data_IF_120974113645
#
_entry.id   IF_120974113645
#
_cell.length_a   1.000
_cell.length_b   1.000
_cell.length_c   1.000
_cell.angle_alpha   90.00
_cell.angle_beta   90.00
_cell.angle_gamma   90.00
#
_symmetry.space_group_name_H-M   'P 1'
#
loop_
_entity.id
_entity.type
_entity.pdbx_description
1 polymer ?
#
# COMPACT_ATOMS: atom_id res chain seq x y z
N UNK A 1 -2.83 -29.93 18.23
CA UNK A 1 -2.15 -29.79 17.48
C UNK A 1 -2.65 -28.34 16.57
N UNK A 2 -1.71 -27.44 16.41
CA UNK A 2 -1.84 -26.00 16.00
C UNK A 2 -2.18 -25.61 14.75
N UNK A 3 -3.43 -25.84 14.07
CA UNK A 3 -3.68 -25.64 12.74
C UNK A 3 -2.82 -24.59 11.98
N UNK A 4 -1.87 -24.64 11.05
CA UNK A 4 -0.99 -24.12 9.90
C UNK A 4 -2.01 -23.14 9.93
N UNK A 5 -1.75 -21.78 10.04
CA UNK A 5 -2.72 -20.44 9.61
C UNK A 5 -2.65 -20.39 7.87
N UNK A 6 -3.79 -19.96 7.24
CA UNK A 6 -3.92 -20.17 6.04
C UNK A 6 -3.03 -19.16 5.13
N UNK A 7 -1.78 -19.51 4.51
CA UNK A 7 -0.95 -19.30 3.65
C UNK A 7 -1.35 -18.21 2.70
N UNK A 8 -0.78 -16.97 3.00
CA UNK A 8 -0.74 -15.77 2.10
C UNK A 8 -0.01 -15.15 1.63
N UNK A 9 -0.60 -15.84 0.09
CA UNK A 9 0.03 -15.69 -1.25
C UNK A 9 0.85 -13.94 -1.60
N UNK A 10 0.15 -13.11 -0.75
CA UNK A 10 0.14 -11.55 -1.38
C UNK A 10 2.03 -11.31 -0.54
N UNK A 11 2.04 -9.99 -1.07
CA UNK A 11 3.33 -9.06 -0.54
C UNK A 11 3.15 -9.10 0.95
N UNK A 12 2.56 -9.13 1.59
CA UNK A 12 1.89 -8.94 2.47
C UNK A 12 2.58 -10.26 3.57
N UNK A 13 2.00 -11.36 2.88
CA UNK A 13 2.48 -12.74 3.63
C UNK A 13 3.76 -13.40 3.08
N UNK A 14 4.57 -12.92 2.39
CA UNK A 14 5.66 -13.17 1.56
C UNK A 14 6.82 -11.96 2.82
N UNK A 15 6.38 -10.78 2.84
CA UNK A 15 7.12 -9.73 3.66
C UNK A 15 7.17 -10.55 5.64
N UNK A 16 5.99 -10.89 5.74
CA UNK A 16 5.89 -11.38 7.16
C UNK A 16 6.84 -12.54 6.96
N UNK A 17 6.75 -13.42 6.25
CA UNK A 17 7.57 -14.96 5.86
C UNK A 17 9.71 -14.41 5.84
N UNK A 18 9.54 -13.11 5.32
CA UNK A 18 10.95 -12.84 5.36
C UNK A 18 11.43 -12.15 6.96
N UNK A 19 10.19 -11.21 7.28
CA UNK A 19 10.56 -10.64 9.03
C UNK A 19 11.02 -11.55 9.75
N UNK A 20 9.74 -12.66 9.69
CA UNK A 20 10.26 -14.47 10.40
C UNK A 20 11.14 -15.32 10.39
N UNK A 21 12.09 -15.02 9.34
CA UNK A 21 13.14 -15.50 9.16
C UNK A 21 14.53 -14.94 9.24
N UNK A 22 14.61 -13.14 9.00
CA UNK A 22 15.87 -12.78 8.69
C UNK A 22 16.51 -12.53 7.73
N UNK A 23 17.35 -13.87 7.89
CA UNK A 23 17.95 -14.38 6.43
C UNK A 23 17.40 -15.46 5.87
N UNK A 24 17.33 -15.33 4.17
CA UNK A 24 16.34 -16.36 3.22
C UNK A 24 16.94 -16.55 2.56
N UNK A 25 16.25 -17.83 1.75
CA UNK A 25 16.33 -17.95 0.06
C UNK A 25 15.45 -18.08 -0.04
N UNK A 26 15.05 -17.52 -1.71
CA UNK A 26 14.02 -17.27 -2.11
C UNK A 26 13.02 -18.46 -2.11
N UNK A 27 13.19 -19.51 -2.26
CA UNK A 27 12.55 -21.19 -2.09
C UNK A 27 11.41 -21.13 -1.13
N UNK A 28 12.52 -20.75 -0.18
CA UNK A 28 11.68 -20.61 1.66
C UNK A 28 11.08 -19.76 2.15
N UNK A 29 10.94 -18.31 1.05
CA UNK A 29 9.81 -17.61 1.47
C UNK A 29 8.66 -17.95 0.00
N UNK A 30 9.43 -18.64 -0.78
CA UNK A 30 7.96 -19.51 -1.32
C UNK A 30 7.14 -20.69 -0.59
N UNK A 31 7.73 -21.44 0.19
CA UNK A 31 7.37 -22.58 0.85
C UNK A 31 6.52 -21.94 1.94
N UNK A 32 6.82 -20.81 2.59
CA UNK A 32 6.41 -20.04 4.09
C UNK A 32 5.07 -19.40 3.22
N UNK A 33 5.19 -18.89 2.54
CA UNK A 33 3.69 -17.97 1.83
C UNK A 33 2.79 -18.39 0.96
N UNK A 34 3.61 -19.52 0.23
CA UNK A 34 2.99 -19.94 -0.89
C UNK A 34 2.33 -19.64 -1.90
N UNK A 35 3.40 -18.68 -2.09
CA UNK A 35 3.02 -17.50 -3.40
C UNK A 35 3.98 -18.85 -4.39
N UNK A 36 4.43 -18.15 -5.68
CA UNK A 36 5.12 -18.60 -7.03
C UNK A 36 6.59 -18.01 -6.82
N UNK A 37 7.20 -19.07 -7.23
CA UNK A 37 8.79 -18.67 -7.65
C UNK A 37 8.86 -17.44 -7.92
N UNK A 38 8.22 -17.37 -9.04
CA UNK A 38 8.50 -15.83 -9.86
C UNK A 38 7.96 -14.75 -9.18
N UNK A 39 6.74 -14.76 -8.52
CA UNK A 39 6.19 -13.88 -7.60
C UNK A 39 7.24 -13.33 -6.79
N UNK A 40 7.32 -14.42 -5.63
CA UNK A 40 9.05 -14.44 -4.84
C UNK A 40 10.52 -13.36 -5.66
N UNK A 41 10.89 -14.39 -6.47
CA UNK A 41 11.93 -13.13 -7.49
C UNK A 41 11.60 -11.70 -7.91
N UNK A 42 10.05 -11.57 -8.06
CA UNK A 42 10.25 -10.44 -8.81
C UNK A 42 9.66 -9.69 -7.56
N UNK A 43 9.34 -9.61 -6.32
CA UNK A 43 9.02 -8.81 -5.13
C UNK A 43 10.45 -8.96 -4.56
N UNK A 44 11.20 -9.57 -4.72
CA UNK A 44 12.76 -9.95 -3.93
C UNK A 44 13.77 -8.81 -4.89
N UNK A 45 13.64 -8.52 -6.63
CA UNK A 45 14.26 -8.04 -6.78
C UNK A 45 14.22 -6.23 -6.79
N UNK A 46 12.77 -5.90 -6.63
CA UNK A 46 12.31 -4.81 -6.10
C UNK A 46 13.15 -4.69 -4.72
N UNK A 47 12.87 -5.19 -3.82
CA UNK A 47 13.01 -4.94 -2.26
C UNK A 47 14.26 -4.61 -2.32
N UNK A 48 15.49 -5.39 -3.12
CA UNK A 48 16.90 -5.53 -3.43
C UNK A 48 17.20 -4.27 -4.37
N UNK A 49 16.53 -3.65 -4.95
CA UNK A 49 16.72 -2.71 -5.86
C UNK A 49 16.69 -1.40 -4.99
N UNK A 50 15.52 -1.59 -4.25
CA UNK A 50 14.86 -0.31 -2.95
C UNK A 50 15.90 -0.29 -1.77
N UNK A 51 17.05 -1.25 -1.44
CA UNK A 51 17.69 -1.16 -0.80
C UNK A 51 17.45 -1.97 0.72
N UNK A 52 15.94 -2.47 0.43
CA UNK A 52 15.10 -3.11 1.78
C UNK A 52 15.56 -3.95 2.61
N UNK A 53 16.30 -5.00 1.07
CA UNK A 53 17.23 -6.16 1.77
C UNK A 53 18.33 -6.28 0.54
N UNK A 54 19.37 -7.22 1.23
CA UNK A 54 20.82 -7.36 0.41
C UNK A 54 20.70 -8.28 0.59
N UNK A 55 21.85 -9.06 -1.03
CA UNK A 55 22.31 -10.10 -1.51
C UNK A 55 23.53 -10.39 -0.56
N UNK A 56 23.82 -11.28 0.57
CA UNK A 56 24.86 -11.50 1.31
C UNK A 56 25.58 -13.10 0.92
N UNK A 57 24.93 -13.57 0.19
CA UNK A 57 25.40 -14.57 -0.39
C UNK A 57 25.09 -14.66 -1.74
N UNK A 58 26.23 -14.66 -3.10
CA UNK A 58 25.56 -14.66 -4.49
C UNK A 58 25.91 -16.47 -4.82
N UNK A 59 25.53 -17.11 -4.64
CA UNK A 59 25.06 -18.58 -5.81
C UNK A 59 23.82 -18.20 -6.85
N UNK A 60 23.76 -19.00 -7.94
CA UNK A 60 23.15 -18.55 -9.33
C UNK A 60 21.36 -18.08 -7.78
N UNK A 61 20.78 -17.59 -8.80
CA UNK A 61 19.70 -16.59 -8.39
C UNK A 61 18.60 -17.51 -7.37
N UNK A 62 18.55 -18.76 -7.53
CA UNK A 62 17.71 -19.83 -6.71
C UNK A 62 18.31 -20.45 -5.46
N UNK A 63 19.82 -20.00 -5.40
CA UNK A 63 20.41 -20.56 -3.72
C UNK A 63 20.76 -19.14 -3.38
N UNK A 64 21.15 -18.21 -3.67
CA UNK A 64 21.43 -16.74 -3.05
C UNK A 64 20.88 -16.37 -1.76
N UNK A 65 21.27 -16.03 -0.84
CA UNK A 65 20.77 -16.09 0.57
C UNK A 65 20.42 -14.04 1.06
N UNK A 66 19.69 -13.89 1.40
CA UNK A 66 19.28 -12.37 1.34
C UNK A 66 19.01 -12.10 2.61
N UNK A 67 18.86 -10.59 2.84
CA UNK A 67 19.13 -10.81 4.41
C UNK A 67 18.27 -8.90 4.58
N UNK A 68 17.68 -8.77 5.63
CA UNK A 68 16.79 -7.54 6.18
C UNK A 68 17.15 -6.54 6.20
N UNK A 69 17.82 -5.54 6.00
CA UNK A 69 18.68 -4.37 6.03
C UNK A 69 17.87 -3.39 6.75
N UNK A 70 16.81 -3.14 6.04
CA UNK A 70 15.23 -1.84 6.18
C UNK A 70 14.35 -2.74 6.43
N UNK A 71 13.93 -2.91 8.36
CA UNK A 71 12.39 -3.38 8.27
C UNK A 71 11.47 -1.80 8.39
N UNK A 72 10.91 -2.15 7.51
CA UNK A 72 9.64 -1.22 7.14
C UNK A 72 8.46 -1.49 8.22
N UNK A 73 8.29 -2.63 9.23
CA UNK A 73 7.24 -2.77 10.29
C UNK A 73 5.86 -3.78 9.25
N UNK A 74 5.04 -4.02 9.75
CA UNK A 74 4.09 -4.91 9.12
C UNK A 74 3.61 -4.79 8.27
N UNK A 75 3.55 -3.71 7.34
CA UNK A 75 2.93 -3.54 6.31
C UNK A 75 4.23 -3.62 5.33
N UNK A 76 3.84 -4.47 4.14
CA UNK A 76 4.39 -5.01 3.02
C UNK A 76 4.71 -3.58 2.24
N UNK A 77 6.59 -3.41 2.17
CA UNK A 77 6.91 -2.68 1.21
C UNK A 77 6.37 -2.59 -0.20
N UNK A 78 5.54 -1.34 -0.69
CA UNK A 78 4.78 -1.33 -1.80
C UNK A 78 6.03 -0.81 -2.88
N UNK A 79 6.87 -1.76 -3.69
CA UNK A 79 8.08 -2.01 -4.89
C UNK A 79 7.84 -2.23 -6.12
N UNK A 80 7.84 -1.25 -6.91
CA UNK A 80 7.97 -2.27 -8.49
C UNK A 80 9.71 -2.80 -8.18
N UNK A 81 9.76 -3.57 -9.55
CA UNK A 81 10.94 -4.29 -9.96
C UNK A 81 11.94 -3.48 -10.01
N UNK A 82 11.52 -2.25 -10.17
CA UNK A 82 12.92 -1.48 -10.00
C UNK A 82 13.74 -0.38 -8.82
N UNK A 83 12.74 -0.90 -7.96
CA UNK A 83 12.74 -0.66 -6.09
C UNK A 83 12.18 0.76 -6.51
N UNK A 84 11.43 1.21 -6.76
CA UNK A 84 10.97 2.55 -6.92
C UNK A 84 9.66 2.25 -6.24
N UNK A 85 8.61 2.92 -5.17
CA UNK A 85 7.74 3.22 -4.26
C UNK A 85 6.36 2.77 -5.32
N UNK A 86 5.69 2.29 -5.27
CA UNK A 86 4.66 1.76 -5.91
C UNK A 86 3.62 2.84 -5.33
N UNK A 87 3.25 3.72 -5.68
CA UNK A 87 2.07 4.82 -4.89
C UNK A 87 1.12 4.73 -6.08
N UNK A 88 0.96 3.17 -6.71
CA UNK A 88 -0.55 3.06 -7.35
C UNK A 88 -1.54 2.96 -6.01
N UNK A 89 -2.58 3.29 -5.56
CA UNK A 89 -3.02 2.81 -4.72
C UNK A 89 -3.32 4.17 -3.45
N UNK A 90 -1.91 4.36 -2.90
CA UNK A 90 -1.41 5.07 -1.47
C UNK A 90 -2.64 6.68 -1.98
N UNK A 91 -2.43 7.41 -2.91
CA UNK A 91 -3.26 8.50 -3.61
C UNK A 91 -4.15 8.84 -2.95
N UNK A 92 -5.28 7.55 -3.43
CA UNK A 92 -6.47 7.23 -3.16
C UNK A 92 -6.88 7.40 -1.72
N UNK A 93 -6.32 5.98 -1.16
CA UNK A 93 -6.16 5.80 0.08
C UNK A 93 -5.68 7.34 1.04
N UNK A 94 -4.60 8.03 0.85
CA UNK A 94 -4.80 9.14 1.18
C UNK A 94 -6.09 10.30 1.03
N UNK A 95 -6.71 10.32 0.04
CA UNK A 95 -7.51 11.08 0.18
C UNK A 95 -9.15 10.62 1.00
N UNK A 96 -9.33 9.75 0.80
CA UNK A 96 -10.18 9.20 1.75
C UNK A 96 -10.17 9.15 3.37
N UNK A 97 -8.75 8.76 3.43
CA UNK A 97 -8.24 9.16 4.90
C UNK A 97 -8.14 10.63 5.59
N UNK A 98 -7.72 11.79 5.01
CA UNK A 98 -8.06 13.11 4.92
C UNK A 98 -9.53 13.25 5.00
N UNK A 99 -10.38 12.88 4.32
CA UNK A 99 -11.77 13.06 4.30
C UNK A 99 -11.84 12.54 5.49
N UNK A 100 -11.87 11.46 6.19
CA UNK A 100 -12.59 10.96 7.32
C UNK A 100 -11.84 11.44 8.41
N UNK A 101 -10.63 12.06 8.34
CA UNK A 101 -9.97 12.71 9.81
C UNK A 101 -10.25 14.07 9.54
N UNK A 102 -10.49 14.86 8.72
CA UNK A 102 -11.31 16.50 8.60
C UNK A 102 -12.67 16.40 8.99
N UNK A 103 -13.30 15.34 8.75
CA UNK A 103 -14.92 14.96 9.29
C UNK A 103 -15.83 16.32 8.99
N UNK A 104 -15.47 17.13 8.60
CA UNK A 104 -16.72 18.19 8.23
C UNK A 104 -16.52 18.09 6.99
N UNK A 105 -16.63 19.41 6.09
CA UNK A 105 -17.51 20.62 4.66
C UNK A 105 -15.82 20.29 4.36
N UNK A 106 -15.08 19.72 3.22
CA UNK A 106 -13.55 19.86 2.52
C UNK A 106 -13.74 20.41 1.52
N UNK A 107 -12.74 21.67 1.22
CA UNK A 107 -12.86 21.85 -0.70
C UNK A 107 -11.05 21.07 -0.85
N UNK A 108 -11.07 20.91 -2.46
CA UNK A 108 -10.06 19.76 -2.93
C UNK A 108 -8.88 20.35 -2.58
N UNK A 109 -8.87 21.44 -2.25
CA UNK A 109 -7.08 21.96 -2.41
C UNK A 109 -7.00 21.84 -1.04
N UNK A 110 -7.63 22.18 0.10
CA UNK A 110 -7.47 21.79 1.67
C UNK A 110 -7.52 20.30 1.55
N UNK A 111 -7.86 19.45 0.66
CA UNK A 111 -7.63 18.18 0.64
C UNK A 111 -6.82 17.46 -0.25
N UNK A 112 -6.55 18.37 -0.99
CA UNK A 112 -4.94 17.56 -1.21
C UNK A 112 -3.92 17.96 -0.68
N UNK A 113 -3.94 19.18 0.11
CA UNK A 113 -2.96 19.32 1.26
C UNK A 113 -2.64 18.33 2.45
N UNK A 114 -3.62 18.26 2.69
CA UNK A 114 -3.89 16.99 4.01
C UNK A 114 -3.57 15.69 3.23
N UNK A 115 -3.97 15.48 2.07
CA UNK A 115 -3.33 14.51 1.52
C UNK A 115 -2.13 14.03 0.68
N UNK A 116 -1.56 14.88 0.44
CA UNK A 116 -0.40 14.71 0.55
C UNK A 116 1.15 14.55 0.91
N UNK A 117 2.12 12.97 0.91
CA UNK A 117 3.13 12.83 1.35
C UNK A 117 4.05 13.50 0.37
N UNK A 118 5.42 13.20 0.74
CA UNK A 118 6.24 13.29 -0.23
C UNK A 118 6.77 12.61 -1.31
N UNK A 119 6.16 11.11 -0.63
CA UNK A 119 6.41 9.99 -1.32
C UNK A 119 5.13 9.73 -2.34
N UNK A 120 3.58 10.49 -1.87
CA UNK A 120 2.64 10.57 -2.78
C UNK A 120 2.06 11.75 -2.81
N UNK A 121 2.60 12.64 -3.92
CA UNK A 121 1.81 14.28 -3.91
C UNK A 121 0.67 13.65 -4.49
N UNK A 122 -0.53 14.28 -3.92
CA UNK A 122 -2.03 14.27 -4.51
C UNK A 122 -2.19 15.81 -4.69
N UNK A 123 -2.88 15.99 -6.17
CA UNK A 123 -2.93 17.22 -6.52
C UNK A 123 -4.30 17.93 -6.19
N UNK A 124 -5.19 18.87 -6.02
CA UNK A 124 -6.05 19.48 -6.11
C UNK A 124 -7.53 18.48 -7.08
N UNK A 125 -7.22 18.77 -8.13
CA UNK A 125 -7.70 17.88 -9.42
C UNK A 125 -8.03 16.21 -8.89
N UNK A 126 -6.96 16.03 -8.43
CA UNK A 126 -7.30 14.08 -8.78
C UNK A 126 -8.13 14.19 -7.12
N UNK A 127 -7.78 14.82 -6.14
CA UNK A 127 -8.54 14.31 -5.26
C UNK A 127 -10.20 15.04 -4.62
N UNK A 128 -10.28 16.65 -6.22
CA UNK A 128 -11.79 16.30 -6.22
C UNK A 128 -12.20 15.36 -7.35
N UNK A 129 -11.36 14.82 -8.03
CA UNK A 129 -11.60 13.37 -9.40
C UNK A 129 -11.90 12.24 -8.30
N UNK A 130 -11.54 11.82 -7.08
CA UNK A 130 -11.55 11.36 -6.51
C UNK A 130 -12.83 11.53 -5.73
N UNK A 131 -13.47 12.28 -5.09
CA UNK A 131 -14.49 12.86 -4.32
C UNK A 131 -16.03 12.71 -5.33
N UNK A 132 -15.79 13.12 -6.60
CA UNK A 132 -16.60 12.84 -7.34
C UNK A 132 -17.06 11.10 -7.30
N UNK A 133 -16.21 10.48 -7.48
CA UNK A 133 -16.33 8.97 -7.67
C UNK A 133 -16.97 8.36 -6.35
N UNK A 134 -16.47 9.22 -5.15
CA UNK A 134 -17.09 8.41 -3.63
C UNK A 134 -18.70 9.11 -3.89
N UNK A 135 -18.89 10.29 -4.12
CA UNK A 135 -20.25 11.21 -4.23
C UNK A 135 -20.85 10.00 -5.38
N UNK A 136 -20.53 9.55 -6.16
CA UNK A 136 -21.95 8.64 -7.17
C UNK A 136 -21.28 7.42 -6.68
N UNK A 137 -20.94 7.02 -5.52
CA UNK A 137 -20.83 5.90 -4.75
C UNK A 137 -21.47 5.93 -3.13
N UNK A 138 -22.02 7.32 -2.62
CA UNK A 138 -22.69 7.41 -1.80
C UNK A 138 -21.89 8.12 -0.71
N UNK A 139 -20.67 7.10 -0.40
CA UNK A 139 -19.40 7.53 0.46
C UNK A 139 -19.20 8.89 1.22
N UNK A 140 -19.49 10.22 0.05
CA UNK A 140 -19.19 11.66 0.45
C UNK A 140 -20.31 12.20 0.14
N UNK A 141 -20.88 13.17 0.52
CA UNK A 141 -21.86 14.05 0.16
C UNK A 141 -21.35 15.35 -0.50
N UNK A 142 -21.75 15.93 -1.39
CA UNK A 142 -21.85 17.53 -1.80
C UNK A 142 -22.60 18.33 -1.01
N UNK A 143 -21.44 19.51 -0.59
CA UNK A 143 -21.97 20.54 0.16
C UNK A 143 -21.83 21.84 -0.73
N UNK A 144 -23.03 22.48 -0.54
CA UNK A 144 -22.45 23.89 -2.18
C UNK A 144 -22.11 24.72 -1.06
N UNK A 145 -21.00 25.23 -1.18
CA UNK A 145 -20.35 26.48 -0.52
C UNK A 145 -20.10 27.52 -1.08
N UNK A 146 -20.08 28.93 -0.88
CA UNK A 146 -20.80 30.20 -1.38
C UNK A 146 -19.50 30.47 -2.44
N UNK A 147 -18.12 29.67 -2.80
CA UNK A 147 -17.50 30.33 -3.95
C UNK A 147 -16.61 28.38 -4.38
N UNK A 148 -16.98 27.52 -3.98
CA UNK A 148 -16.37 26.42 -4.12
C UNK A 148 -17.32 25.26 -3.95
N UNK A 149 -17.59 24.15 -4.42
CA UNK A 149 -18.19 22.69 -4.19
C UNK A 149 -17.07 22.04 -2.92
N UNK A 150 -17.85 21.66 -1.90
CA UNK A 150 -16.95 20.88 -0.75
C UNK A 150 -17.80 19.63 -0.57
N UNK A 151 -17.19 18.72 0.15
CA UNK A 151 -17.72 17.63 0.55
C UNK A 151 -17.55 17.01 1.81
N UNK A 152 -18.24 16.31 2.06
CA UNK A 152 -18.39 15.50 4.00
C UNK A 152 -18.29 14.16 3.48
N UNK A 153 -17.42 13.42 4.71
CA UNK A 153 -17.70 12.02 4.68
C UNK A 153 -19.30 11.76 4.88
N UNK A 154 -19.46 10.92 4.73
CA UNK A 154 -20.70 10.04 5.01
C UNK A 154 -20.34 8.51 6.05
N UNK A 155 -20.26 8.47 7.18
CA UNK A 155 -19.57 7.67 7.90
C UNK A 155 -20.72 6.45 7.66
N UNK A 156 -22.03 6.21 7.31
CA UNK A 156 -22.38 5.05 7.46
C UNK A 156 -23.51 4.41 6.54
N UNK A 157 -22.74 5.41 4.58
CA UNK A 157 -22.77 5.21 3.44
C UNK A 157 -21.48 4.38 3.02
N UNK A 158 -20.21 4.74 3.46
CA UNK A 158 -19.38 3.82 3.11
C UNK A 158 -19.33 2.59 3.88
N UNK A 159 -19.81 2.19 4.64
CA UNK A 159 -19.68 0.69 5.35
C UNK A 159 -20.41 -0.03 4.08
N UNK A 160 -21.79 0.44 3.94
CA UNK A 160 -22.39 -0.44 2.98
C UNK A 160 -22.20 -0.74 1.42
N UNK A 161 -20.66 -0.15 0.75
CA UNK A 161 -20.06 0.02 -0.29
C UNK A 161 -19.08 -0.68 -0.38
N UNK A 162 -18.03 -1.19 0.94
CA UNK A 162 -17.23 -1.96 1.22
C UNK A 162 -15.89 -1.48 0.94
N UNK A 163 -15.67 -0.06 1.33
CA UNK A 163 -14.69 1.28 1.11
C UNK A 163 -14.11 1.23 2.59
#
# INVERSE_FOLDING_TARGET
MKKRPPLDRSRTGMWAAMRKRQTFRPRDIAFDSGATPDAVQTYIRGLAAAGIIECIERDPPRYSIYQIVHDEGAEAPRVDIRGRRCTRGARREQVVAALRVLGGPVGAEELALVASTDAAPVSAAYAAAICRKLSAAGAVRVVEGARARRWVWMPGAAERAGL
#
